data_IF_140779085489
#
_entry.id   IF_140779085489
#
_cell.length_a   1.000
_cell.length_b   1.000
_cell.length_c   1.000
_cell.angle_alpha   90.00
_cell.angle_beta   90.00
_cell.angle_gamma   90.00
#
_symmetry.space_group_name_H-M   'P 1'
#
loop_
_entity.id
_entity.type
_entity.pdbx_description
1 polymer ?
#
# COMPACT_ATOMS: atom_id res chain seq x y z
N UNK A 1 24.92 -9.94 2.70
CA UNK A 1 24.14 -9.79 1.73
C UNK A 1 23.86 -8.53 0.79
N UNK A 2 23.33 -8.16 0.00
CA UNK A 2 23.03 -6.74 -0.06
C UNK A 2 22.01 -6.46 0.58
N UNK A 3 22.22 -4.98 1.68
CA UNK A 3 20.91 -4.18 2.06
C UNK A 3 19.52 -3.85 0.98
N UNK A 4 18.60 -3.78 1.13
CA UNK A 4 17.65 -3.50 0.27
C UNK A 4 18.15 -1.72 0.02
N UNK A 5 17.55 -1.28 -1.51
CA UNK A 5 17.99 -0.13 -1.46
C UNK A 5 17.06 0.32 -0.65
N UNK A 6 17.71 2.29 -0.01
CA UNK A 6 16.80 2.74 0.56
C UNK A 6 15.98 2.88 -0.51
N UNK A 7 14.49 3.35 0.73
CA UNK A 7 13.17 3.78 0.38
C UNK A 7 12.64 4.86 0.01
N UNK A 8 12.00 5.37 -0.97
CA UNK A 8 12.68 6.76 -1.64
C UNK A 8 11.90 7.21 -0.64
N UNK A 9 10.63 6.76 0.47
CA UNK A 9 9.91 7.97 1.33
C UNK A 9 11.16 7.68 2.60
N UNK A 10 11.05 8.63 3.52
CA UNK A 10 10.59 8.69 5.38
C UNK A 10 10.40 7.79 5.82
N UNK A 11 10.10 5.90 6.10
CA UNK A 11 9.70 5.31 6.72
C UNK A 11 10.31 4.84 8.01
N UNK A 12 9.72 5.57 9.09
CA UNK A 12 10.08 4.97 10.33
C UNK A 12 9.90 3.78 10.92
N UNK A 13 8.93 4.01 11.17
CA UNK A 13 8.08 3.04 11.32
C UNK A 13 6.82 2.27 10.65
N UNK A 14 7.13 1.16 10.17
CA UNK A 14 6.04 0.40 9.01
C UNK A 14 4.84 -0.46 9.80
N UNK A 15 3.47 0.03 9.66
CA UNK A 15 2.84 -0.19 10.27
C UNK A 15 1.95 -1.57 9.33
N UNK A 16 2.06 -1.40 8.57
CA UNK A 16 1.14 -2.59 7.63
C UNK A 16 1.93 -2.40 6.01
N UNK A 17 1.55 -3.75 5.31
CA UNK A 17 2.50 -3.58 3.96
C UNK A 17 1.40 -4.52 3.27
N UNK A 18 1.39 -4.35 1.90
CA UNK A 18 0.33 -5.11 1.01
C UNK A 18 1.63 -5.62 0.14
N UNK A 19 2.28 -7.24 0.93
CA UNK A 19 3.06 -8.11 0.08
C UNK A 19 2.31 -8.79 -0.82
N UNK A 20 1.15 -8.73 -1.50
CA UNK A 20 0.84 -9.09 -2.68
C UNK A 20 0.57 -7.83 -3.94
N UNK A 21 0.84 -6.99 -3.43
CA UNK A 21 0.47 -5.57 -4.38
C UNK A 21 1.56 -5.94 -6.29
N UNK A 22 2.74 -6.39 -5.27
CA UNK A 22 4.06 -6.84 -6.70
C UNK A 22 3.69 -7.99 -7.60
N UNK A 23 2.91 -8.86 -6.75
CA UNK A 23 2.50 -10.28 -7.32
C UNK A 23 1.65 -9.99 -7.99
N UNK A 24 0.51 -9.13 -7.81
CA UNK A 24 -0.43 -8.86 -8.61
C UNK A 24 -0.85 -7.89 -9.11
N UNK A 25 0.15 -7.10 -9.46
CA UNK A 25 0.56 -5.18 -10.40
C UNK A 25 1.90 -5.19 -10.32
N UNK A 26 1.68 -4.68 -11.85
CA UNK A 26 2.97 -3.85 -12.13
C UNK A 26 3.29 -2.24 -11.70
N UNK A 27 3.96 -2.27 -10.78
CA UNK A 27 3.87 -1.07 -10.06
C UNK A 27 5.21 0.25 -11.16
N UNK A 28 4.09 1.54 -11.68
CA UNK A 28 4.46 2.19 -12.57
C UNK A 28 4.80 3.71 -11.92
N UNK A 29 4.27 3.69 -10.87
CA UNK A 29 4.90 4.98 -10.12
C UNK A 29 4.34 4.97 -8.46
N UNK A 30 5.07 5.67 -7.90
CA UNK A 30 4.30 6.02 -6.33
C UNK A 30 4.31 7.23 -5.98
N UNK A 31 3.78 7.42 -4.97
CA UNK A 31 3.20 8.73 -4.32
C UNK A 31 3.12 8.65 -2.74
N UNK A 32 3.80 9.38 -1.92
CA UNK A 32 3.38 9.19 -0.95
C UNK A 32 2.29 10.42 -0.10
N UNK A 33 1.29 10.03 0.08
CA UNK A 33 0.32 10.63 0.90
C UNK A 33 -0.31 10.86 2.48
N UNK A 34 -0.03 12.04 2.79
CA UNK A 34 -1.01 11.85 3.90
C UNK A 34 -2.42 11.21 4.39
N UNK A 35 -2.47 11.19 5.42
CA UNK A 35 -3.61 10.43 5.64
C UNK A 35 -4.45 10.72 7.04
N UNK A 36 -5.54 11.63 6.62
CA UNK A 36 -6.57 11.82 7.51
C UNK A 36 -7.16 10.70 8.48
N UNK A 37 -6.52 10.61 10.05
CA UNK A 37 -7.21 9.76 11.17
C UNK A 37 -7.71 10.72 12.14
N UNK A 38 -8.56 9.84 12.91
CA UNK A 38 -9.04 10.36 14.28
C UNK A 38 -7.78 9.88 15.55
N UNK A 39 -7.94 10.31 16.53
CA UNK A 39 -7.23 10.18 18.02
C UNK A 39 -7.34 8.78 18.15
N UNK A 40 -8.22 7.87 18.24
CA UNK A 40 -8.12 6.84 18.34
C UNK A 40 -7.52 5.83 17.05
N UNK A 41 -7.29 6.15 16.19
CA UNK A 41 -7.22 5.60 14.87
C UNK A 41 -5.37 5.43 14.90
N UNK A 42 -5.15 7.00 15.17
CA UNK A 42 -3.31 6.85 15.83
C UNK A 42 -2.94 6.01 16.65
N UNK A 43 -3.41 6.46 17.89
CA UNK A 43 -3.14 5.49 18.98
C UNK A 43 -3.13 3.69 18.67
N UNK A 44 -4.05 3.46 18.05
CA UNK A 44 -4.42 2.44 17.01
C UNK A 44 -2.75 2.08 16.44
N UNK A 45 -2.89 2.61 15.42
CA UNK A 45 -1.21 2.79 14.81
C UNK A 45 -0.49 2.90 15.07
N UNK A 46 -0.12 3.42 16.38
CA UNK A 46 1.28 3.03 17.06
C UNK A 46 1.25 1.99 17.61
N UNK A 47 0.59 1.42 18.11
CA UNK A 47 0.77 0.06 18.50
C UNK A 47 0.88 -1.09 17.88
N UNK A 48 0.71 -0.74 16.56
CA UNK A 48 1.47 -1.91 15.29
C UNK A 48 0.48 -2.08 14.89
N UNK A 49 -1.18 -2.02 14.61
CA UNK A 49 -2.40 -2.79 15.02
C UNK A 49 -2.76 -1.70 13.49
N UNK A 50 -3.00 -2.34 12.50
CA UNK A 50 -3.42 -2.24 11.26
C UNK A 50 -3.32 -3.20 9.95
N UNK A 51 -3.97 -3.41 8.95
CA UNK A 51 -4.24 -3.85 7.87
C UNK A 51 -4.70 -3.21 6.58
N UNK A 52 -4.00 -3.13 5.85
CA UNK A 52 -4.59 -2.96 4.38
C UNK A 52 -4.36 -3.90 3.30
N UNK A 53 -4.23 -5.00 3.77
CA UNK A 53 -4.25 -6.73 2.74
C UNK A 53 -5.71 -6.37 1.69
N UNK A 54 -6.68 -5.82 2.00
CA UNK A 54 -7.96 -6.01 1.59
C UNK A 54 -8.20 -4.63 0.87
N UNK A 55 -7.02 -3.27 1.39
CA UNK A 55 -7.82 -1.88 1.14
C UNK A 55 -7.24 -1.65 -0.56
N UNK A 56 -8.00 -1.05 -0.94
CA UNK A 56 -8.15 -0.22 -2.34
C UNK A 56 -7.97 1.40 -2.45
N UNK A 57 -7.80 1.91 -3.07
CA UNK A 57 -7.53 3.45 -2.97
C UNK A 57 -8.64 3.97 -3.97
N UNK A 58 -9.42 5.39 -4.28
CA UNK A 58 -10.62 5.64 -5.48
C UNK A 58 -9.84 7.15 -5.42
N UNK A 59 -10.51 7.83 -6.95
CA UNK A 59 -10.58 8.83 -6.79
C UNK A 59 -11.82 9.65 -6.72
N UNK A 60 -12.76 10.07 -5.77
CA UNK A 60 -14.18 10.51 -5.81
C UNK A 60 -13.67 11.69 -5.54
N UNK A 61 -14.62 12.89 -6.40
CA UNK A 61 -14.74 14.04 -6.71
C UNK A 61 -13.43 14.84 -6.28
N UNK A 62 -12.79 14.62 -7.08
CA UNK A 62 -11.10 15.47 -7.04
C UNK A 62 -10.84 14.76 -5.14
N UNK A 63 -11.36 13.93 -4.48
CA UNK A 63 -10.62 13.75 -3.63
C UNK A 63 -10.07 12.24 -3.64
N UNK A 64 -8.59 11.66 -2.96
CA UNK A 64 -8.48 9.96 -2.78
C UNK A 64 -8.67 9.73 -1.39
N UNK A 65 -9.45 8.60 -1.58
CA UNK A 65 -9.75 7.86 -0.59
C UNK A 65 -9.49 6.42 -0.38
N UNK A 66 -9.05 6.31 0.59
CA UNK A 66 -8.71 4.53 1.25
C UNK A 66 -10.01 3.97 1.44
N UNK A 67 -10.11 2.88 1.40
CA UNK A 67 -11.19 2.05 1.16
C UNK A 67 -10.90 0.78 1.87
N UNK A 68 -11.70 0.08 2.98
CA UNK A 68 -11.52 -1.00 3.22
C UNK A 68 -9.81 -1.17 3.98
N UNK A 69 -9.46 -0.42 4.45
CA UNK A 69 -8.15 -0.51 5.42
C UNK A 69 -8.93 -0.70 6.84
N UNK A 70 -7.99 -1.68 7.43
CA UNK A 70 -8.53 -1.88 8.67
C UNK A 70 -7.48 -1.05 9.93
N UNK A 71 -8.11 -0.65 10.97
CA UNK A 71 -7.31 0.06 11.89
C UNK A 71 -8.35 -0.63 13.56
N UNK A 72 -7.86 -1.69 14.08
CA UNK A 72 -8.96 -1.99 15.33
C UNK A 72 -9.26 -0.81 16.19
N UNK A 73 -10.27 -0.99 17.00
CA UNK A 73 -10.53 -0.21 18.28
C UNK A 73 -9.40 0.02 18.73
N UNK A 74 -9.41 1.44 18.93
CA UNK A 74 -8.15 1.40 20.24
C UNK A 74 -8.37 0.69 21.57
N UNK A 75 -8.00 -0.36 22.15
CA UNK A 75 -8.37 -0.93 23.69
C UNK A 75 -8.08 0.01 24.79
N UNK A 76 -8.16 1.19 24.58
CA UNK A 76 -8.52 2.10 26.06
C UNK A 76 -9.29 3.63 25.54
N UNK A 77 -9.78 3.32 24.22
CA UNK A 77 -10.16 3.99 23.80
C UNK A 77 -11.76 4.05 24.40
N UNK A 78 -12.87 4.97 24.73
CA UNK A 78 -14.37 5.21 25.57
C UNK A 78 -15.09 4.88 23.82
N UNK A 79 -16.16 5.90 24.50
CA UNK A 79 -17.35 5.77 23.58
C UNK A 79 -16.79 6.32 22.03
N UNK A 80 -15.98 7.32 21.70
CA UNK A 80 -15.50 8.07 20.78
C UNK A 80 -15.03 7.54 20.03
N UNK A 81 -14.79 5.75 20.14
CA UNK A 81 -13.46 4.96 19.03
C UNK A 81 -13.90 5.33 17.94
N UNK A 82 -13.30 5.08 16.92
CA UNK A 82 -13.64 4.93 15.36
C UNK A 82 -14.03 3.82 14.98
N UNK A 83 -14.40 3.47 13.74
CA UNK A 83 -15.30 2.51 13.02
C UNK A 83 -13.98 2.00 12.74
N UNK A 84 -13.89 0.72 12.49
CA UNK A 84 -12.41 0.11 12.01
C UNK A 84 -12.20 -0.37 10.44
N UNK A 85 -13.37 0.17 10.00
CA UNK A 85 -13.26 -0.23 8.36
C UNK A 85 -13.49 1.06 7.59
N UNK A 86 -13.38 2.72 8.49
CA UNK A 86 -13.86 3.60 8.21
C UNK A 86 -13.04 3.91 6.75
N UNK A 87 -14.36 4.60 6.16
CA UNK A 87 -13.30 5.20 4.94
C UNK A 87 -12.61 6.17 5.01
N UNK A 88 -11.23 6.51 4.48
CA UNK A 88 -9.92 7.54 5.11
C UNK A 88 -9.89 8.51 4.03
N UNK A 89 -9.86 9.72 4.12
CA UNK A 89 -9.22 10.04 3.13
C UNK A 89 -7.45 10.20 3.12
N UNK A 90 -7.30 10.57 1.92
CA UNK A 90 -5.60 10.63 1.66
C UNK A 90 -5.30 11.87 0.89
N UNK A 91 -4.36 12.82 1.69
CA UNK A 91 -3.90 13.94 1.20
C UNK A 91 -2.77 13.99 0.34
N UNK A 92 -3.11 14.47 -0.99
CA UNK A 92 -2.27 14.72 -1.66
C UNK A 92 -2.40 16.14 -2.54
N UNK A 93 -1.48 17.08 -3.27
CA UNK A 93 -1.40 17.96 -3.72
C UNK A 93 -2.65 17.98 -5.28
N UNK A 94 -3.31 19.12 -5.38
CA UNK A 94 -4.12 19.09 -6.39
C UNK A 94 -3.86 19.02 -7.61
N UNK A 95 -2.21 18.80 -8.09
CA UNK A 95 -1.62 18.32 -9.53
C UNK A 95 -1.45 17.05 -9.15
N UNK A 96 -1.23 16.57 -8.05
CA UNK A 96 -0.65 14.90 -7.95
C UNK A 96 -2.12 14.33 -8.18
N UNK A 97 -3.13 14.63 -7.44
CA UNK A 97 -4.87 14.15 -7.63
C UNK A 97 -5.10 14.48 -9.09
N UNK A 98 -4.82 15.79 -10.06
CA UNK A 98 -5.38 15.33 -11.50
C UNK A 98 -4.17 14.80 -11.92
N UNK A 99 -3.28 14.84 -11.82
CA UNK A 99 -2.03 13.04 -12.62
C UNK A 99 -2.71 11.74 -12.10
N UNK A 100 -3.10 11.80 -10.78
CA UNK A 100 -3.68 10.13 -10.81
C UNK A 100 -4.78 10.12 -11.96
N UNK A 101 -6.08 10.97 -11.72
CA UNK A 101 -7.00 10.62 -12.68
C UNK A 101 -6.98 10.81 -13.73
N UNK A 102 -6.19 11.32 -14.58
CA UNK A 102 -5.75 11.19 -15.70
C UNK A 102 -5.56 10.09 -15.68
N UNK A 103 -4.46 9.27 -15.30
CA UNK A 103 -3.40 7.97 -15.31
C UNK A 103 -4.57 7.03 -15.18
N UNK A 104 -6.03 6.96 -14.22
CA UNK A 104 -6.77 6.20 -13.85
C UNK A 104 -7.73 5.70 -15.45
N UNK A 105 -7.98 7.41 -15.73
CA UNK A 105 -9.33 7.07 -17.05
C UNK A 105 -9.04 7.32 -17.91
N UNK A 106 -7.31 7.73 -18.24
CA UNK A 106 -6.97 7.71 -19.93
C UNK A 106 -6.10 6.01 -20.43
N UNK A 107 -5.38 6.11 -19.24
CA UNK A 107 -4.41 4.69 -19.17
C UNK A 107 -4.93 3.76 -19.09
N UNK A 108 -5.63 3.67 -18.01
CA UNK A 108 -6.24 2.28 -17.16
C UNK A 108 -5.46 1.78 -16.21
N UNK A 109 -4.89 2.76 -15.39
CA UNK A 109 -4.41 2.26 -14.26
C UNK A 109 -4.89 2.37 -13.20
N UNK A 110 -4.60 1.64 -12.01
CA UNK A 110 -5.53 1.73 -10.78
C UNK A 110 -4.71 2.35 -9.78
N UNK A 111 -4.89 2.40 -8.36
CA UNK A 111 -4.69 3.08 -6.82
C UNK A 111 -4.20 1.90 -6.52
N UNK A 112 -3.16 1.34 -5.72
CA UNK A 112 -2.64 0.19 -5.18
C UNK A 112 -2.03 1.04 -3.64
N UNK A 113 -2.80 0.81 -2.28
CA UNK A 113 -1.91 1.28 -1.10
C UNK A 113 -1.11 -0.12 -1.34
N UNK A 114 0.42 0.44 -0.79
CA UNK A 114 1.97 -0.70 -0.69
C UNK A 114 2.31 -0.54 0.90
N UNK A 115 1.93 0.37 1.61
CA UNK A 115 2.45 0.45 2.99
C UNK A 115 1.42 1.73 3.66
N UNK A 116 1.66 1.63 5.08
CA UNK A 116 1.20 2.40 5.95
C UNK A 116 2.33 2.61 7.16
N UNK A 117 2.95 3.89 6.93
CA UNK A 117 3.63 3.79 8.28
C UNK A 117 3.70 5.34 8.99
N UNK A 118 4.44 5.75 9.64
CA UNK A 118 5.17 6.46 10.32
C UNK A 118 6.06 7.31 9.49
N UNK A 119 6.32 8.44 9.25
CA UNK A 119 7.48 9.33 8.71
C UNK A 119 8.57 9.62 9.69
N UNK A 120 9.35 10.50 9.83
CA UNK A 120 9.92 10.75 10.77
C UNK A 120 10.10 11.76 11.62
N UNK A 121 8.93 12.72 11.31
CA UNK A 121 7.86 13.82 11.88
C UNK A 121 6.58 13.14 12.78
N UNK A 122 6.47 11.88 12.69
CA UNK A 122 5.56 10.85 13.24
C UNK A 122 4.22 10.99 12.56
N UNK A 123 3.96 11.68 11.38
CA UNK A 123 2.86 11.75 10.75
C UNK A 123 2.46 10.16 10.15
N UNK A 124 1.43 9.85 9.82
CA UNK A 124 1.14 8.84 9.50
C UNK A 124 0.44 8.88 8.16
N UNK A 125 1.53 8.29 7.43
CA UNK A 125 1.78 8.23 5.44
C UNK A 125 1.25 7.06 5.14
N UNK A 126 0.25 7.18 3.79
CA UNK A 126 0.31 5.66 3.16
C UNK A 126 1.13 5.78 1.61
N UNK A 127 1.91 5.01 1.29
CA UNK A 127 2.35 5.13 0.28
C UNK A 127 1.45 4.56 -0.81
N UNK A 128 0.64 5.18 -1.92
CA UNK A 128 0.32 4.89 -2.98
C UNK A 128 1.00 4.47 -4.22
N UNK A 129 0.53 3.13 -5.28
CA UNK A 129 0.97 2.79 -6.75
C UNK A 129 0.03 3.27 -7.51
N UNK A 130 0.24 3.78 -8.70
CA UNK A 130 -0.26 3.68 -10.07
C UNK A 130 0.48 2.07 -10.64
N UNK A 131 -0.61 1.32 -10.68
CA UNK A 131 -0.60 0.10 -11.30
C UNK A 131 -1.04 -0.20 -12.41
N UNK A 132 -1.04 -1.14 -12.95
CA UNK A 132 -1.53 -2.10 -14.01
C UNK A 132 -1.60 -3.55 -13.42
N UNK A 133 -2.72 -3.85 -13.65
CA UNK A 133 -2.87 -5.46 -13.33
C UNK A 133 -2.46 -6.60 -14.19
N UNK A 134 -1.75 -7.39 -13.45
CA UNK A 134 -1.16 -8.29 -14.42
C UNK A 134 -2.16 -9.11 -14.47
N UNK A 135 -2.38 -9.58 -16.09
CA UNK A 135 -2.86 -10.61 -16.57
C UNK A 135 -2.64 -11.83 -16.26
N UNK A 136 -3.70 -13.00 -16.26
CA UNK A 136 -3.45 -14.31 -15.35
C UNK A 136 -2.41 -14.82 -16.56
N UNK A 137 -2.18 -14.53 -17.62
CA UNK A 137 -0.92 -15.27 -18.43
C UNK A 137 0.27 -14.48 -17.38
N UNK A 138 0.24 -13.19 -17.63
CA UNK A 138 1.63 -12.96 -16.64
C UNK A 138 2.14 -13.34 -15.74
N UNK A 139 1.08 -13.72 -14.62
CA UNK A 139 1.25 -14.63 -13.59
C UNK A 139 1.72 -16.01 -13.35
N UNK A 140 1.62 -16.54 -14.80
CA UNK A 140 1.74 -17.94 -14.73
C UNK A 140 3.07 -18.08 -15.49
N UNK A 141 3.58 -17.31 -16.04
CA UNK A 141 4.49 -16.71 -16.06
C UNK A 141 6.01 -16.38 -15.21
N UNK A 142 5.78 -15.89 -14.05
CA UNK A 142 5.75 -15.17 -13.11
C UNK A 142 6.23 -16.73 -12.08
N UNK A 143 5.17 -17.45 -11.89
CA UNK A 143 5.33 -18.65 -11.12
C UNK A 143 6.31 -19.78 -11.91
N UNK A 144 6.30 -19.16 -13.10
CA UNK A 144 7.22 -20.35 -14.44
C UNK A 144 8.79 -20.16 -14.16
N UNK A 145 8.96 -18.97 -14.25
CA UNK A 145 10.34 -18.36 -13.48
C UNK A 145 11.16 -18.57 -12.35
N UNK A 146 9.73 -18.44 -11.06
CA UNK A 146 10.56 -19.27 -9.86
C UNK A 146 11.01 -20.69 -9.40
N UNK A 147 9.55 -21.24 -10.34
CA UNK A 147 10.02 -22.74 -10.71
C UNK A 147 11.00 -23.34 -11.04
N UNK A 148 11.19 -22.82 -12.22
CA UNK A 148 12.50 -22.86 -13.27
C UNK A 148 13.59 -22.73 -12.27
N UNK A 149 13.93 -21.53 -12.03
CA UNK A 149 14.98 -21.06 -10.76
C UNK A 149 15.29 -21.83 -9.49
N UNK A 150 14.28 -22.51 -8.72
CA UNK A 150 14.38 -23.42 -8.02
C UNK A 150 15.12 -24.58 -7.83
N UNK A 151 14.43 -25.17 -9.15
CA UNK A 151 15.26 -26.43 -10.15
C UNK A 151 16.09 -26.51 -10.17
N UNK A 152 17.19 -25.31 -10.71
CA UNK A 152 18.39 -24.94 -11.65
C UNK A 152 18.95 -25.08 -9.96
N UNK A 153 18.61 -24.29 -9.00
CA UNK A 153 19.42 -24.26 -7.72
C UNK A 153 19.66 -25.59 -6.93
N UNK A 154 18.68 -26.81 -7.18
CA UNK A 154 18.66 -28.12 -6.28
C UNK A 154 19.31 -28.82 -7.48
N UNK A 155 19.07 -28.81 -8.93
CA UNK A 155 20.09 -29.15 -9.71
C UNK A 155 22.14 -29.38 -9.45
N UNK A 156 21.95 -27.89 -9.29
CA UNK A 156 23.61 -27.24 -9.50
C UNK A 156 24.12 -27.88 -7.29
N UNK A 157 22.78 -28.01 -6.34
CA UNK A 157 23.54 -28.57 -5.50
C UNK A 157 23.70 -30.11 -5.20
N UNK A 158 23.39 -30.84 -5.86
CA UNK A 158 23.01 -31.76 -6.09
C UNK A 158 23.75 -32.82 -7.17
N UNK A 159 24.64 -32.22 -7.83
CA UNK A 159 25.37 -31.88 -8.99
C UNK A 159 26.72 -32.41 -9.20
#
# INVERSE_FOLDING_TARGET
MAKPPPHPFDKQKIVAENRRARYDYFVEDRFETGTALTGTEVKALRQGEGSIAEAYATVEADEVWLINSHIPEYSHGNRLNHEPRRKRKLLLRNREIARLHGAITRQGLTLVPLSMYFNGTGRAKVELALARGKKVHDKRETMKERDWKREQQRLLKHG
#
